data_IF_273716473509
#
_entry.id   IF_273716473509
#
_cell.length_a   1.000
_cell.length_b   1.000
_cell.length_c   1.000
_cell.angle_alpha   90.00
_cell.angle_beta   90.00
_cell.angle_gamma   90.00
#
_symmetry.space_group_name_H-M   'P 1'
#
loop_
_entity.id
_entity.type
_entity.pdbx_description
1 polymer ?
#
# COMPACT_ATOMS: atom_id res chain seq x y z
N UNK A 1 15.12 11.62 -55.55
CA UNK A 1 15.17 13.15 -54.87
C UNK A 1 15.18 12.33 -53.21
N UNK A 2 16.66 12.27 -53.06
CA UNK A 2 17.18 13.94 -52.45
C UNK A 2 16.47 13.49 -50.63
N UNK A 3 17.25 13.03 -49.67
CA UNK A 3 18.07 13.41 -48.63
C UNK A 3 17.77 14.65 -48.24
N UNK A 4 18.60 14.39 -46.81
CA UNK A 4 19.65 15.39 -45.51
C UNK A 4 18.14 16.38 -44.84
N UNK A 5 18.35 16.06 -43.85
CA UNK A 5 18.14 17.62 -42.46
C UNK A 5 17.39 17.12 -41.47
N UNK A 6 18.32 16.44 -40.40
CA UNK A 6 19.40 17.05 -39.90
C UNK A 6 19.19 17.99 -38.83
N UNK A 7 19.33 18.14 -37.74
CA UNK A 7 19.75 19.09 -36.70
C UNK A 7 19.27 19.98 -36.83
N UNK A 8 18.01 20.79 -34.74
CA UNK A 8 19.18 20.83 -33.98
C UNK A 8 17.93 21.75 -32.93
N UNK A 9 17.83 21.30 -31.62
CA UNK A 9 18.74 22.11 -31.07
C UNK A 9 17.64 23.41 -30.45
N UNK A 10 17.17 23.08 -29.32
CA UNK A 10 16.83 24.04 -28.49
C UNK A 10 16.99 23.68 -26.89
N UNK A 11 17.98 23.10 -26.24
CA UNK A 11 18.21 23.18 -24.92
C UNK A 11 18.19 24.32 -24.69
N UNK A 12 17.59 24.86 -22.89
CA UNK A 12 17.70 25.48 -22.03
C UNK A 12 15.75 25.77 -21.74
N UNK A 13 15.58 25.58 -19.78
CA UNK A 13 17.03 26.39 -18.99
C UNK A 13 16.13 25.49 -17.76
N UNK A 14 17.14 24.64 -17.12
CA UNK A 14 17.78 25.42 -16.33
C UNK A 14 17.19 24.71 -14.70
N UNK A 15 18.27 23.99 -13.87
CA UNK A 15 17.96 24.25 -12.56
C UNK A 15 17.52 25.09 -11.65
N UNK A 16 16.44 25.05 -10.63
CA UNK A 16 16.18 25.45 -9.51
C UNK A 16 16.93 24.79 -8.21
N UNK A 17 17.85 25.50 -8.14
CA UNK A 17 18.84 24.62 -6.52
C UNK A 17 18.55 25.60 -5.56
N UNK A 18 17.18 25.76 -4.38
CA UNK A 18 17.47 26.26 -3.46
C UNK A 18 18.27 24.92 -2.52
N UNK A 19 18.95 26.03 -1.91
CA UNK A 19 19.57 25.22 -0.78
C UNK A 19 18.22 26.16 0.41
N UNK A 20 18.18 25.20 1.39
CA UNK A 20 17.34 25.28 2.48
C UNK A 20 17.09 24.04 3.02
N UNK A 21 18.33 23.77 4.00
CA UNK A 21 18.66 22.51 5.09
C UNK A 21 18.20 23.28 6.59
N UNK A 22 17.28 24.00 6.89
CA UNK A 22 16.85 24.23 7.95
C UNK A 22 16.63 22.96 8.91
N UNK A 23 17.62 22.86 9.59
CA UNK A 23 17.08 21.68 11.23
C UNK A 23 16.80 22.54 12.03
N UNK A 24 15.84 22.69 12.83
CA UNK A 24 15.50 22.85 14.27
C UNK A 24 14.34 22.15 14.64
N UNK A 25 14.10 21.29 15.34
CA UNK A 25 12.77 21.02 15.94
C UNK A 25 12.55 19.79 16.84
N UNK A 26 12.83 19.97 17.87
CA UNK A 26 12.94 18.84 18.85
C UNK A 26 11.56 18.27 18.87
N UNK A 27 11.88 17.21 19.56
CA UNK A 27 10.80 16.66 20.50
C UNK A 27 9.58 16.39 20.34
N UNK A 28 8.86 16.36 20.10
CA UNK A 28 7.34 15.46 20.75
C UNK A 28 7.03 14.39 20.91
N UNK A 29 7.25 13.31 22.14
CA UNK A 29 7.35 12.14 22.76
C UNK A 29 5.43 12.38 22.75
N UNK A 30 5.21 12.12 21.62
CA UNK A 30 3.78 10.65 21.04
C UNK A 30 4.25 9.78 20.50
N UNK A 31 4.87 8.70 21.45
CA UNK A 31 4.93 7.00 21.25
C UNK A 31 3.31 6.52 20.51
N UNK A 32 3.54 7.27 19.41
CA UNK A 32 2.72 6.75 18.24
C UNK A 32 1.92 4.90 18.67
N UNK A 33 0.56 5.22 19.15
CA UNK A 33 0.38 3.80 18.97
C UNK A 33 0.25 2.67 17.51
N UNK A 34 0.49 3.89 16.69
CA UNK A 34 0.50 3.26 15.40
C UNK A 34 1.86 1.91 15.33
N UNK A 35 2.86 2.70 16.36
CA UNK A 35 4.11 1.78 16.19
C UNK A 35 3.92 0.46 16.34
N UNK A 36 2.82 0.47 17.48
CA UNK A 36 2.55 -1.36 18.40
C UNK A 36 1.78 -2.13 17.37
N UNK A 37 0.97 -1.66 16.41
CA UNK A 37 0.01 -2.28 15.39
C UNK A 37 0.76 -2.64 14.02
N UNK A 38 2.03 -1.40 13.74
CA UNK A 38 2.66 -2.43 12.63
C UNK A 38 3.71 -3.28 13.11
N UNK A 39 4.11 -3.10 14.50
CA UNK A 39 5.14 -4.02 15.10
C UNK A 39 4.81 -5.60 15.13
N UNK A 40 3.54 -5.35 15.45
CA UNK A 40 2.64 -6.86 15.79
C UNK A 40 2.17 -7.42 14.41
N UNK A 41 2.07 -6.36 13.34
CA UNK A 41 1.89 -7.45 12.07
C UNK A 41 2.99 -7.64 11.30
N UNK A 42 4.13 -7.05 11.56
CA UNK A 42 5.14 -7.34 11.26
C UNK A 42 6.08 -8.81 12.08
N UNK A 43 6.02 -8.09 13.02
CA UNK A 43 6.19 -9.80 13.90
C UNK A 43 5.37 -11.21 13.03
N UNK A 44 4.01 -11.10 12.70
CA UNK A 44 3.48 -11.99 12.59
C UNK A 44 3.73 -12.29 10.95
N UNK A 45 3.94 -11.45 10.05
CA UNK A 45 4.62 -11.60 9.08
C UNK A 45 6.08 -12.18 9.16
N UNK A 46 6.95 -12.15 10.02
CA UNK A 46 8.25 -12.69 10.22
C UNK A 46 7.85 -13.87 10.34
N UNK A 47 7.21 -14.42 11.50
CA UNK A 47 6.84 -15.65 12.11
C UNK A 47 6.51 -16.67 11.09
N UNK A 48 5.74 -16.58 9.58
CA UNK A 48 5.37 -16.81 8.99
C UNK A 48 6.43 -17.18 7.88
N UNK A 49 6.65 -18.05 6.79
CA UNK A 49 7.75 -17.98 6.12
C UNK A 49 7.15 -17.51 4.77
N UNK A 50 5.91 -17.71 4.22
CA UNK A 50 5.11 -17.78 3.49
C UNK A 50 4.85 -16.01 3.12
N UNK A 51 4.26 -15.50 4.12
CA UNK A 51 4.08 -13.91 4.50
C UNK A 51 5.45 -13.37 4.41
N UNK A 52 6.50 -13.61 5.10
CA UNK A 52 7.78 -13.03 4.94
C UNK A 52 8.30 -13.32 3.70
N UNK A 53 8.21 -14.06 2.89
CA UNK A 53 8.33 -14.25 1.43
C UNK A 53 7.79 -13.32 0.70
N UNK A 54 6.13 -13.38 0.52
CA UNK A 54 5.24 -12.21 0.22
C UNK A 54 5.75 -10.79 0.67
N UNK A 55 5.80 -10.55 1.26
CA UNK A 55 6.74 -9.09 2.41
C UNK A 55 7.83 -9.11 0.91
N UNK A 56 8.51 -9.81 1.54
CA UNK A 56 9.52 -9.19 0.49
C UNK A 56 9.49 -9.35 -1.25
N UNK A 57 8.91 -10.12 -1.84
CA UNK A 57 8.42 -9.80 -3.14
C UNK A 57 7.65 -8.50 -3.59
N UNK A 58 7.10 -8.10 -2.48
CA UNK A 58 6.60 -6.68 -2.38
C UNK A 58 7.63 -5.50 -2.76
N UNK A 59 8.36 -5.59 -1.33
CA UNK A 59 9.52 -5.08 -0.90
C UNK A 59 10.55 -4.18 -2.45
N UNK A 60 10.24 -5.89 -3.08
CA UNK A 60 11.06 -5.85 -4.56
C UNK A 60 10.31 -5.55 -5.85
N UNK A 61 9.00 -4.59 -5.78
CA UNK A 61 8.28 -4.29 -6.80
C UNK A 61 7.56 -5.46 -7.37
N UNK A 62 7.91 -6.71 -6.64
CA UNK A 62 6.72 -7.93 -7.73
C UNK A 62 5.51 -8.08 -6.78
N UNK A 63 4.29 -7.39 -7.28
CA UNK A 63 3.22 -7.36 -6.34
C UNK A 63 2.60 -8.68 -6.83
N UNK A 64 2.89 -8.46 -8.33
CA UNK A 64 1.99 -10.61 -9.01
C UNK A 64 2.38 -11.58 -8.46
N UNK A 65 4.15 -11.68 -8.05
CA UNK A 65 4.27 -12.63 -7.29
C UNK A 65 3.97 -12.57 -5.85
N UNK A 66 4.13 -12.16 -4.96
CA UNK A 66 3.26 -11.48 -3.67
C UNK A 66 1.96 -12.43 -3.59
N UNK A 67 1.36 -11.73 -4.66
CA UNK A 67 0.05 -11.80 -4.63
C UNK A 67 -0.57 -14.04 -5.09
N UNK A 68 0.56 -14.71 -5.67
CA UNK A 68 0.40 -15.71 -5.87
C UNK A 68 1.16 -16.43 -4.74
N UNK A 69 1.97 -16.08 -4.34
CA UNK A 69 2.62 -16.54 -2.74
C UNK A 69 1.21 -16.70 -1.76
N UNK A 70 0.51 -15.78 -1.83
CA UNK A 70 -0.35 -15.99 -0.63
C UNK A 70 -1.50 -16.33 -0.84
N UNK A 71 -2.03 -16.86 -2.30
CA UNK A 71 -2.90 -17.36 -2.89
C UNK A 71 -3.41 -18.84 -1.73
N UNK A 72 -2.38 -19.83 -2.00
CA UNK A 72 -2.42 -20.93 -0.89
C UNK A 72 -2.96 -20.55 0.84
N UNK A 73 -2.54 -19.61 1.23
CA UNK A 73 -2.57 -19.11 2.08
C UNK A 73 -4.22 -18.89 2.59
N UNK A 74 -4.47 -17.94 1.68
CA UNK A 74 -6.20 -17.27 1.42
C UNK A 74 -7.32 -18.43 1.30
N UNK A 75 -6.70 -19.46 0.47
CA UNK A 75 -7.40 -20.93 0.85
C UNK A 75 -7.77 -21.64 1.95
N UNK A 76 -6.92 -21.65 2.74
CA UNK A 76 -6.78 -22.46 4.18
C UNK A 76 -7.33 -21.32 5.32
N UNK A 77 -8.32 -21.50 5.61
CA UNK A 77 -8.92 -21.03 6.74
C UNK A 77 -8.50 -20.56 7.45
N UNK A 78 -7.55 -22.08 8.34
CA UNK A 78 -6.77 -21.44 9.54
C UNK A 78 -5.68 -20.51 9.17
N UNK A 79 -5.16 -20.45 8.15
CA UNK A 79 -3.90 -19.68 7.71
C UNK A 79 -3.73 -17.96 7.64
N UNK A 80 -5.38 -17.68 7.21
CA UNK A 80 -6.50 -16.77 6.59
C UNK A 80 -6.32 -15.47 8.32
N UNK A 81 -5.37 -15.35 8.01
CA UNK A 81 -5.19 -14.51 9.47
C UNK A 81 -5.30 -12.63 9.14
N UNK A 82 -6.06 -11.85 9.78
CA UNK A 82 -5.99 -10.72 9.50
C UNK A 82 -4.79 -9.89 8.96
N UNK A 83 -3.20 -10.11 9.16
CA UNK A 83 -2.16 -9.82 8.81
C UNK A 83 -1.98 -10.22 7.41
N UNK A 84 -1.82 -11.81 7.18
CA UNK A 84 -2.51 -12.07 5.74
C UNK A 84 -3.61 -11.71 4.57
N UNK A 85 -4.67 -11.33 4.91
CA UNK A 85 -5.86 -10.37 3.95
C UNK A 85 -5.15 -9.16 3.35
N UNK A 86 -4.47 -8.51 4.58
CA UNK A 86 -4.12 -7.19 4.56
C UNK A 86 -3.07 -7.12 3.39
N UNK A 87 -1.93 -8.11 4.09
CA UNK A 87 -0.95 -8.12 3.14
C UNK A 87 -1.06 -8.96 1.68
N UNK A 88 -2.05 -9.64 1.57
CA UNK A 88 -2.82 -9.33 -0.18
C UNK A 88 -3.59 -9.09 -0.37
N UNK A 89 -4.04 -7.93 0.25
CA UNK A 89 -4.74 -6.69 -0.59
C UNK A 89 -3.50 -5.68 -0.90
N UNK A 90 -2.58 -5.26 0.02
CA UNK A 90 -1.36 -4.84 -0.53
C UNK A 90 -0.78 -5.12 -1.82
N UNK A 91 -0.81 -6.51 -2.22
CA UNK A 91 -0.32 -6.87 -2.98
C UNK A 91 -1.04 -7.08 -4.29
N UNK A 92 -2.60 -6.61 -4.26
CA UNK A 92 -3.39 -6.57 -4.95
C UNK A 92 -3.27 -5.21 -5.58
N UNK A 93 -3.37 -4.34 -4.90
CA UNK A 93 -3.10 -2.54 -4.86
C UNK A 93 -2.13 -2.66 -5.73
N UNK A 94 -0.80 -3.05 -5.63
CA UNK A 94 0.70 -2.66 -6.21
C UNK A 94 0.18 -3.47 -7.79
N UNK A 95 -0.62 -3.93 -7.89
CA UNK A 95 -0.77 -4.54 -9.67
C UNK A 95 -1.92 -3.70 -10.47
N UNK A 96 -2.33 -3.01 -9.38
CA UNK A 96 -3.87 -2.14 -9.66
C UNK A 96 -5.28 -3.45 -9.68
N UNK A 97 -4.99 -4.13 -8.59
CA UNK A 97 -6.18 -5.33 -8.22
C UNK A 97 -7.34 -4.40 -7.41
N UNK A 98 -8.04 -3.59 -7.56
CA UNK A 98 -8.86 -3.03 -7.18
C UNK A 98 -9.84 -3.98 -6.74
N UNK A 99 -9.93 -4.24 -7.51
CA UNK A 99 -11.65 -5.39 -7.11
C UNK A 99 -11.62 -6.54 -6.26
N UNK A 100 -9.74 -6.82 -6.10
CA UNK A 100 -9.79 -8.21 -5.28
C UNK A 100 -9.52 -7.21 -4.19
N UNK A 101 -8.60 -6.26 -4.27
CA UNK A 101 -8.86 -5.59 -2.79
C UNK A 101 -9.93 -5.43 -1.72
N UNK A 102 -10.92 -4.39 -2.77
CA UNK A 102 -12.53 -4.27 -2.33
C UNK A 102 -13.01 -5.89 -1.61
N UNK A 103 -12.68 -6.89 -2.46
CA UNK A 103 -13.20 -8.28 -2.30
C UNK A 103 -12.31 -8.97 -1.03
N UNK A 104 -11.36 -8.45 -0.71
CA UNK A 104 -10.60 -9.04 0.68
C UNK A 104 -10.92 -8.30 1.90
N UNK A 105 -11.01 -7.26 2.04
CA UNK A 105 -11.41 -6.30 3.02
C UNK A 105 -12.48 -5.87 3.15
N UNK A 106 -13.66 -5.79 2.50
CA UNK A 106 -14.94 -5.57 2.49
C UNK A 106 -15.46 -6.16 3.40
N UNK A 107 -16.07 -6.07 4.60
CA UNK A 107 -16.77 -6.58 5.76
C UNK A 107 -16.13 -7.26 6.72
N UNK A 108 -14.62 -7.06 6.41
CA UNK A 108 -13.56 -7.98 7.46
C UNK A 108 -14.13 -6.90 8.89
N UNK A 109 -14.29 -7.66 9.93
CA UNK A 109 -14.41 -7.14 11.10
C UNK A 109 -13.29 -6.80 12.14
N UNK A 110 -12.25 -6.99 11.81
CA UNK A 110 -11.21 -6.42 12.35
C UNK A 110 -10.64 -5.12 11.85
N UNK A 111 -11.34 -4.56 10.87
CA UNK A 111 -10.71 -3.26 9.90
C UNK A 111 -11.09 -1.91 11.30
N UNK A 112 -11.81 -1.78 12.08
CA UNK A 112 -11.86 -1.00 12.90
C UNK A 112 -10.59 -1.13 13.80
N UNK A 113 -9.95 -1.59 14.40
CA UNK A 113 -9.68 -2.43 15.28
C UNK A 113 -8.45 -2.55 15.27
N UNK A 114 -7.63 -2.94 14.19
CA UNK A 114 -5.98 -3.66 13.79
C UNK A 114 -5.72 -2.74 12.86
N UNK A 115 -4.56 -2.55 12.95
CA UNK A 115 -3.46 -2.06 11.93
C UNK A 115 -3.43 -0.32 11.69
N UNK A 116 -4.47 0.31 12.62
CA UNK A 116 -4.41 1.76 12.42
C UNK A 116 -5.21 2.20 11.04
N UNK A 117 -6.27 1.57 10.61
CA UNK A 117 -7.12 2.03 9.69
C UNK A 117 -6.77 1.73 8.30
N UNK A 118 -5.24 1.02 7.75
CA UNK A 118 -4.81 1.07 6.75
C UNK A 118 -5.61 -0.08 5.88
N UNK A 119 -6.52 -0.96 6.44
CA UNK A 119 -7.10 -1.33 5.61
C UNK A 119 -8.50 -0.61 4.66
N UNK A 120 -8.78 0.26 5.33
CA UNK A 120 -9.55 1.51 5.39
C UNK A 120 -8.71 2.21 3.88
N UNK A 121 -8.09 2.66 3.94
CA UNK A 121 -6.83 3.43 3.08
C UNK A 121 -6.96 2.53 1.92
N UNK A 122 -6.84 1.76 2.38
CA UNK A 122 -7.14 0.70 0.86
C UNK A 122 -8.36 0.47 0.13
N UNK A 123 -9.33 0.16 1.40
CA UNK A 123 -10.84 0.49 0.36
C UNK A 123 -11.05 2.06 -0.45
N UNK A 124 -10.65 2.97 0.55
CA UNK A 124 -11.04 4.10 -0.04
C UNK A 124 -10.43 4.16 -0.98
N UNK A 125 -8.99 3.85 -1.86
CA UNK A 125 -8.31 3.46 -2.94
C UNK A 125 -8.89 2.58 -3.91
N UNK A 126 -9.55 1.81 -3.61
CA UNK A 126 -9.80 0.82 -3.97
C UNK A 126 -11.50 1.40 -4.96
N UNK A 127 -12.25 2.16 -3.76
CA UNK A 127 -13.46 2.82 -4.32
C UNK A 127 -13.02 3.63 -5.59
N UNK A 128 -12.13 4.31 -4.91
CA UNK A 128 -11.98 5.81 -6.23
C UNK A 128 -11.12 5.15 -7.30
N UNK A 129 -10.28 4.52 -7.53
CA UNK A 129 -9.82 4.17 -8.36
C UNK A 129 -11.05 2.70 -9.71
N UNK A 130 -11.97 2.71 -8.99
CA UNK A 130 -12.69 1.62 -9.34
C UNK A 130 -14.29 2.60 -9.79
N UNK A 131 -14.14 3.96 -10.07
CA UNK A 131 -14.68 5.07 -10.26
C UNK A 131 -15.86 4.84 -10.06
N UNK A 132 -16.50 4.04 -9.04
CA UNK A 132 -17.70 3.40 -8.47
C UNK A 132 -18.74 4.23 -7.64
N UNK A 133 -18.19 4.47 -6.32
CA UNK A 133 -18.72 5.60 -5.18
C UNK A 133 -17.79 6.21 -4.46
N UNK A 134 -17.81 7.57 -4.98
CA UNK A 134 -17.31 8.61 -4.23
C UNK A 134 -17.24 9.01 -2.96
N UNK A 135 -18.44 8.42 -2.70
CA UNK A 135 -18.82 8.74 -1.18
C UNK A 135 -18.79 7.70 -0.07
N UNK A 136 -18.41 6.17 -0.59
CA UNK A 136 -18.09 5.04 -0.30
C UNK A 136 -16.28 5.02 0.31
N UNK A 137 -15.84 6.03 -1.14
CA UNK A 137 -14.34 6.57 -0.89
C UNK A 137 -14.30 7.25 0.91
N UNK A 138 -15.12 8.42 0.47
CA UNK A 138 -14.67 9.40 1.67
C UNK A 138 -15.34 8.54 3.07
N UNK A 139 -16.15 7.84 3.26
CA UNK A 139 -16.66 7.37 4.16
C UNK A 139 -15.47 5.79 5.12
N UNK A 140 -14.83 5.31 3.76
CA UNK A 140 -13.81 4.34 4.47
C UNK A 140 -12.62 5.44 4.29
N UNK A 141 -12.55 6.69 4.34
CA UNK A 141 -11.22 7.63 4.28
C UNK A 141 -11.41 8.08 5.82
N UNK A 142 -12.66 8.51 5.94
CA UNK A 142 -12.68 8.48 7.69
C UNK A 142 -13.08 7.73 8.62
N UNK A 143 -13.23 6.47 8.60
CA UNK A 143 -13.11 5.61 9.35
C UNK A 143 -11.32 4.87 9.23
N UNK A 144 -10.63 5.34 8.26
CA UNK A 144 -9.14 5.44 8.09
C UNK A 144 -8.50 5.76 9.52
N UNK A 145 -9.28 7.04 9.95
CA UNK A 145 -8.47 8.19 10.88
C UNK A 145 -9.19 8.06 12.03
N UNK A 146 -10.40 7.42 13.09
CA UNK A 146 -10.43 7.10 13.81
C UNK A 146 -9.76 6.04 14.84
#
# INVERSE_FOLDING_TARGET
MARIGLLLLLALTLSIAANGCDGSGQDSGGEVALSNDGNARSRAVAADTTLAAAERALQAGHPWQATRLLAPVLRDQARRTPSAVLLAARAAAGWEGWSVVDQLLRGQSWLADQFAGAGYELLARSALERGTDTVAAAAYADSATR
#
